data_IF_175894392902
#
_entry.id   IF_175894392902
#
_cell.length_a   1.000
_cell.length_b   1.000
_cell.length_c   1.000
_cell.angle_alpha   90.00
_cell.angle_beta   90.00
_cell.angle_gamma   90.00
#
_symmetry.space_group_name_H-M   'P 1'
#
loop_
_entity.id
_entity.type
_entity.pdbx_description
1 polymer ?
#
# COMPACT_ATOMS: atom_id res chain seq x y z
N UNK A 1 9.83 4.59 -9.42
CA UNK A 1 10.96 5.47 -9.76
C UNK A 1 10.40 7.18 -9.66
N UNK A 2 9.46 6.93 -10.43
CA UNK A 2 8.55 8.42 -11.10
C UNK A 2 8.01 9.23 -9.88
N UNK A 3 7.31 8.45 -8.66
CA UNK A 3 6.84 8.81 -7.86
C UNK A 3 7.55 9.03 -6.70
N UNK A 4 8.64 8.74 -6.32
CA UNK A 4 9.90 8.79 -5.43
C UNK A 4 10.23 10.54 -5.49
N UNK A 5 11.02 10.30 -6.87
CA UNK A 5 11.21 11.88 -7.62
C UNK A 5 10.22 12.93 -7.50
N UNK A 6 9.51 12.78 -7.48
CA UNK A 6 7.88 13.67 -7.50
C UNK A 6 7.77 14.06 -6.10
N UNK A 7 7.72 13.49 -5.22
CA UNK A 7 7.73 13.59 -3.53
C UNK A 7 8.86 14.10 -3.03
N UNK A 8 10.16 13.75 -3.48
CA UNK A 8 11.83 14.26 -3.42
C UNK A 8 11.51 15.64 -3.38
N UNK A 9 10.63 15.98 -4.94
CA UNK A 9 10.52 17.43 -5.24
C UNK A 9 9.69 18.20 -4.95
N UNK A 10 8.48 17.55 -4.40
CA UNK A 10 7.50 18.07 -4.00
C UNK A 10 7.82 18.51 -2.26
N UNK A 11 8.90 17.66 -1.23
CA UNK A 11 9.42 17.80 -0.18
C UNK A 11 10.40 18.85 -0.27
N UNK A 12 10.90 19.47 -1.39
CA UNK A 12 11.90 19.84 -1.20
C UNK A 12 11.53 21.26 -0.97
N UNK A 13 10.27 21.28 -1.85
CA UNK A 13 10.23 23.13 -1.83
C UNK A 13 9.12 23.29 -0.71
N UNK A 14 8.47 22.36 0.14
CA UNK A 14 7.06 22.35 1.41
C UNK A 14 8.02 22.75 2.52
N UNK A 15 7.54 23.81 2.92
CA UNK A 15 8.08 24.31 4.17
C UNK A 15 7.62 23.58 5.43
N UNK A 16 6.02 23.21 5.21
CA UNK A 16 4.95 22.91 6.33
C UNK A 16 3.83 21.65 6.11
N UNK A 17 4.93 20.51 5.84
CA UNK A 17 4.65 19.42 5.26
C UNK A 17 3.73 18.87 6.44
N UNK A 18 2.84 18.70 6.91
CA UNK A 18 2.57 17.80 8.18
C UNK A 18 1.95 15.87 7.63
N UNK A 19 2.01 15.78 6.13
CA UNK A 19 2.47 14.61 6.15
C UNK A 19 2.17 14.11 4.43
N UNK A 20 1.83 13.25 3.76
CA UNK A 20 2.09 12.62 2.49
C UNK A 20 0.49 11.62 2.19
N UNK A 21 -0.04 11.50 2.05
CA UNK A 21 -1.06 10.51 1.20
C UNK A 21 -0.92 10.10 -0.01
N UNK A 22 -0.65 9.37 -0.37
CA UNK A 22 -0.51 8.33 -1.78
C UNK A 22 -2.34 7.71 -1.93
N UNK A 23 -3.31 7.86 -2.85
CA UNK A 23 -3.87 7.70 -3.23
C UNK A 23 -4.21 6.38 -4.63
N UNK A 24 -4.92 5.84 -4.60
CA UNK A 24 -4.66 4.84 -5.93
C UNK A 24 -5.24 3.69 -6.31
N UNK A 25 -5.13 2.27 -7.06
CA UNK A 25 -5.43 1.36 -7.11
C UNK A 25 -4.13 0.53 -7.27
N UNK A 26 -4.38 -0.77 -6.32
CA UNK A 26 -3.89 -2.30 -5.90
C UNK A 26 -4.51 -3.23 -6.84
N UNK A 27 -3.01 -4.61 -6.66
CA UNK A 27 -3.98 -5.64 -6.93
C UNK A 27 -4.07 -6.63 -5.11
N UNK A 28 -4.90 -6.99 -4.86
CA UNK A 28 -5.13 -7.97 -3.99
C UNK A 28 -4.41 -9.16 -3.89
N UNK A 29 -3.54 -9.09 -2.40
CA UNK A 29 -2.63 -10.32 -2.34
C UNK A 29 -3.18 -11.50 -1.87
N UNK A 30 -3.89 -11.08 -0.48
CA UNK A 30 -4.15 -11.74 0.32
C UNK A 30 -5.31 -12.47 -0.05
N UNK A 31 -6.11 -13.95 0.41
CA UNK A 31 -6.97 -14.87 0.38
C UNK A 31 -8.19 -14.17 0.87
N UNK A 32 -8.15 -13.20 1.81
CA UNK A 32 -9.07 -12.82 2.47
C UNK A 32 -9.27 -10.98 1.63
N UNK A 33 -8.94 -10.50 0.67
CA UNK A 33 -8.83 -9.35 -0.17
C UNK A 33 -9.92 -9.53 -1.13
N UNK A 34 -11.11 -8.73 -1.71
CA UNK A 34 -11.67 -8.76 -2.69
C UNK A 34 -11.51 -7.56 -3.52
N UNK A 35 -11.82 -7.65 -4.96
CA UNK A 35 -12.10 -6.32 -5.40
C UNK A 35 -13.13 -5.71 -5.26
N UNK A 36 -12.48 -4.30 -5.42
CA UNK A 36 -13.33 -3.29 -4.56
C UNK A 36 -12.97 -2.62 -3.30
N UNK A 37 -12.44 -3.78 -2.47
CA UNK A 37 -12.00 -3.49 -1.16
C UNK A 37 -10.88 -2.28 -0.85
N UNK A 38 -11.18 -1.62 0.20
CA UNK A 38 -10.29 -0.43 0.27
C UNK A 38 -8.76 -1.18 1.40
N UNK A 39 -7.44 -0.96 1.03
CA UNK A 39 -6.52 -1.25 1.71
C UNK A 39 -5.91 0.26 2.16
N UNK A 40 -5.46 0.25 3.60
CA UNK A 40 -5.18 1.55 3.97
C UNK A 40 -3.98 0.78 4.73
N UNK A 41 -2.52 1.38 4.37
CA UNK A 41 -1.53 0.47 4.34
C UNK A 41 -0.93 1.20 5.81
N UNK A 42 -0.65 0.72 6.86
CA UNK A 42 -0.21 0.61 8.10
C UNK A 42 1.49 0.03 7.62
N UNK A 43 2.31 -0.52 7.05
CA UNK A 43 3.68 -0.72 6.64
C UNK A 43 3.72 -1.24 5.57
N UNK A 44 5.06 -0.44 4.93
CA UNK A 44 5.52 -0.99 4.06
C UNK A 44 6.74 -1.74 3.27
N UNK A 45 7.10 -2.70 2.50
CA UNK A 45 7.99 -2.94 1.71
C UNK A 45 8.49 -3.33 0.38
N UNK A 46 9.24 -4.05 -0.60
CA UNK A 46 9.53 -3.93 -1.68
C UNK A 46 9.22 -5.31 -1.79
N UNK A 47 9.02 -5.66 -3.14
CA UNK A 47 8.61 -6.97 -3.62
C UNK A 47 9.84 -7.83 -4.08
N UNK A 48 10.65 -7.01 -4.78
CA UNK A 48 11.79 -7.30 -5.69
C UNK A 48 13.08 -6.62 -4.76
N UNK A 49 13.21 -6.25 -3.99
CA UNK A 49 14.54 -5.94 -3.08
C UNK A 49 14.85 -7.51 -2.41
N UNK A 50 16.03 -7.90 -2.26
CA UNK A 50 16.17 -8.64 -1.86
C UNK A 50 18.36 -8.98 -1.63
N UNK A 51 18.35 -8.66 -0.69
CA UNK A 51 19.90 -8.64 -0.07
C UNK A 51 19.86 -9.84 1.11
N UNK A 52 19.12 -10.67 1.13
CA UNK A 52 19.13 -11.99 1.68
C UNK A 52 20.76 -12.53 2.16
N UNK A 53 21.20 -12.18 0.49
CA UNK A 53 22.85 -13.17 0.93
C UNK A 53 23.85 -12.16 1.72
N UNK A 54 23.57 -10.69 2.23
CA UNK A 54 23.96 -10.09 3.62
C UNK A 54 23.17 -9.97 4.89
N UNK A 55 22.05 -10.85 5.35
CA UNK A 55 21.83 -11.30 6.31
C UNK A 55 20.16 -10.44 6.36
N UNK A 56 19.81 -9.36 5.38
CA UNK A 56 18.61 -9.03 5.60
C UNK A 56 17.55 -9.53 4.83
N UNK A 57 16.08 -8.86 5.16
CA UNK A 57 14.92 -9.77 4.80
C UNK A 57 14.89 -9.70 3.75
N UNK A 58 13.70 -10.40 3.21
CA UNK A 58 13.32 -10.40 1.90
C UNK A 58 12.78 -8.83 1.85
N UNK A 59 12.27 -7.62 0.88
CA UNK A 59 12.18 -6.20 1.26
C UNK A 59 12.72 -5.25 1.33
N UNK A 60 13.59 -5.67 2.07
CA UNK A 60 14.47 -4.38 2.53
C UNK A 60 15.80 -4.00 1.96
N UNK A 61 16.16 -2.91 1.95
CA UNK A 61 17.15 -2.44 1.10
C UNK A 61 18.17 -1.96 2.00
N UNK A 62 19.20 -2.58 2.09
CA UNK A 62 20.80 -2.36 3.30
C UNK A 62 20.32 -1.22 3.51
N UNK A 63 20.41 -0.98 4.98
CA UNK A 63 20.69 0.78 5.80
C UNK A 63 19.59 0.78 6.01
N UNK A 64 18.40 0.65 5.88
CA UNK A 64 17.03 1.15 5.36
C UNK A 64 16.04 0.20 6.59
N UNK A 65 15.05 0.61 7.58
CA UNK A 65 14.53 -0.70 8.45
C UNK A 65 14.11 -1.63 7.19
N UNK A 66 12.99 -2.75 7.47
CA UNK A 66 12.81 -3.90 7.52
C UNK A 66 11.72 -3.60 6.67
N UNK A 67 10.60 -2.78 7.45
CA UNK A 67 9.61 -2.18 7.06
C UNK A 67 9.43 -0.53 6.78
N UNK A 68 8.57 0.23 6.46
CA UNK A 68 8.45 1.76 6.81
C UNK A 68 7.12 2.11 7.12
N UNK A 69 7.01 2.87 7.97
CA UNK A 69 5.71 2.80 9.09
C UNK A 69 5.64 1.74 10.05
N UNK A 70 4.19 1.52 10.70
CA UNK A 70 4.74 0.48 11.58
C UNK A 70 3.66 1.50 13.35
N UNK A 71 3.73 0.65 14.10
CA UNK A 71 2.85 0.68 15.20
C UNK A 71 3.30 2.19 16.36
N UNK A 72 4.43 2.33 15.70
CA UNK A 72 5.01 3.33 16.47
C UNK A 72 5.16 4.78 15.77
N UNK A 73 4.43 5.17 14.33
CA UNK A 73 4.64 6.00 13.99
C UNK A 73 3.09 6.79 13.85
N UNK A 74 3.28 8.60 14.15
CA UNK A 74 2.51 9.15 14.43
C UNK A 74 0.88 9.06 13.72
N UNK A 75 1.48 8.31 12.36
CA UNK A 75 0.01 8.65 11.87
C UNK A 75 -0.68 7.59 12.55
N UNK A 76 -0.32 6.76 12.90
CA UNK A 76 -1.29 5.20 13.07
C UNK A 76 -2.98 5.53 14.03
N UNK A 77 -2.83 6.78 14.79
CA UNK A 77 -4.13 7.04 15.69
C UNK A 77 -4.92 7.79 15.01
N UNK A 78 -4.43 8.28 13.88
CA UNK A 78 -5.01 9.79 12.99
C UNK A 78 -6.12 8.62 11.91
N UNK A 79 -4.99 7.49 11.24
CA UNK A 79 -5.53 6.86 10.21
C UNK A 79 -6.50 5.59 11.14
N UNK A 80 -6.32 5.52 12.10
CA UNK A 80 -6.60 4.56 13.10
C UNK A 80 -8.49 5.05 13.45
N UNK A 81 -8.47 6.26 13.61
CA UNK A 81 -9.45 7.14 13.88
C UNK A 81 -10.67 7.09 12.64
N UNK A 82 -9.33 7.78 11.27
CA UNK A 82 -10.54 7.93 10.40
C UNK A 82 -11.00 6.74 9.89
N UNK A 83 -10.20 5.80 10.02
CA UNK A 83 -10.71 3.89 9.45
C UNK A 83 -12.36 3.51 10.58
N UNK A 84 -11.98 3.82 11.78
CA UNK A 84 -13.05 3.43 12.44
C UNK A 84 -14.85 4.61 11.74
N UNK A 85 -13.96 5.78 11.96
CA UNK A 85 -15.05 6.00 11.19
C UNK A 85 -16.21 5.76 9.94
N UNK A 86 -14.94 5.02 9.01
CA UNK A 86 -15.10 4.74 7.74
C UNK A 86 -15.79 3.16 7.64
N UNK A 87 -15.52 2.33 8.66
CA UNK A 87 -16.28 1.02 8.98
C UNK A 87 -17.98 1.38 9.60
N UNK A 88 -18.20 2.14 9.95
CA UNK A 88 -19.49 2.57 10.26
C UNK A 88 -20.77 2.86 9.02
N UNK A 89 -19.57 3.14 7.87
CA UNK A 89 -20.20 3.44 6.53
C UNK A 89 -20.28 1.97 5.78
N UNK A 90 -19.46 1.20 6.01
CA UNK A 90 -19.05 -0.39 5.28
C UNK A 90 -20.44 -1.04 4.92
N UNK A 91 -21.46 -1.21 5.51
CA UNK A 91 -22.61 -2.15 5.62
C UNK A 91 -23.41 -2.07 4.36
N UNK A 92 -23.66 -0.63 3.91
CA UNK A 92 -23.95 -0.49 2.69
C UNK A 92 -23.74 -1.07 1.28
N UNK A 93 -22.24 -0.74 0.90
CA UNK A 93 -21.59 -1.45 -0.17
C UNK A 93 -21.03 -2.45 -0.44
N UNK A 94 -21.03 -3.41 0.36
CA UNK A 94 -20.33 -4.55 0.27
C UNK A 94 -18.99 -5.12 0.00
N UNK A 95 -18.12 -3.63 0.04
CA UNK A 95 -16.52 -3.77 0.05
C UNK A 95 -16.02 -3.94 1.66
N UNK A 96 -14.89 -3.74 1.71
CA UNK A 96 -14.05 -3.83 2.93
C UNK A 96 -12.79 -2.75 3.20
N UNK A 97 -13.05 -2.19 4.34
CA UNK A 97 -11.93 -1.93 4.68
C UNK A 97 -10.50 -2.52 5.31
N UNK A 98 -9.37 -2.66 4.89
CA UNK A 98 -8.65 -3.65 5.64
C UNK A 98 -7.08 -2.77 6.03
N UNK A 99 -6.91 -3.18 6.91
CA UNK A 99 -5.57 -2.19 7.47
C UNK A 99 -4.20 -3.08 7.31
N UNK A 100 -3.08 -3.22 7.00
CA UNK A 100 -1.91 -3.92 6.76
C UNK A 100 -1.04 -3.49 6.03
N UNK A 101 -0.49 -4.76 6.01
CA UNK A 101 1.04 -4.48 4.89
C UNK A 101 0.80 -4.17 3.91
N UNK A 102 1.45 -2.92 2.90
CA UNK A 102 1.23 -3.04 1.33
C UNK A 102 3.07 -3.20 0.73
N UNK A 103 2.54 -3.90 -0.21
CA UNK A 103 3.97 -4.29 -1.12
C UNK A 103 4.37 -2.95 -2.36
N UNK A 104 5.43 -3.10 -2.46
CA UNK A 104 5.44 -2.36 -4.64
C UNK A 104 6.56 -2.85 -4.47
N UNK A 105 6.85 -2.71 -6.08
CA UNK A 105 7.97 -3.64 -6.51
C UNK A 105 8.01 -2.83 -8.35
N UNK A 106 8.81 -3.33 -9.08
CA UNK A 106 9.34 -2.97 -10.19
C UNK A 106 8.48 -3.69 -11.22
N UNK A 107 7.41 -4.89 -10.66
CA UNK A 107 7.05 -5.92 -11.64
C UNK A 107 5.81 -5.99 -11.29
N UNK A 108 4.88 -6.18 -12.01
CA UNK A 108 3.50 -7.06 -12.13
C UNK A 108 3.79 -8.12 -10.93
N UNK A 109 2.42 -8.34 -9.90
CA UNK A 109 2.15 -9.19 -9.33
C UNK A 109 1.22 -10.21 -10.55
N UNK A 110 1.43 -11.41 -10.86
CA UNK A 110 0.79 -12.08 -12.28
C UNK A 110 0.66 -13.57 -11.57
N UNK A 111 0.05 -14.31 -11.78
CA UNK A 111 -0.34 -15.85 -11.60
C UNK A 111 1.25 -16.31 -11.58
N UNK A 112 2.08 -15.97 -12.22
CA UNK A 112 3.67 -16.07 -12.73
C UNK A 112 4.23 -16.05 -11.65
N UNK A 113 4.05 -14.98 -10.90
CA UNK A 113 5.25 -14.68 -9.99
C UNK A 113 4.23 -14.33 -8.26
N UNK A 114 2.84 -14.30 -8.17
CA UNK A 114 2.43 -14.40 -7.25
C UNK A 114 2.30 -15.22 -5.67
N UNK A 115 2.97 -17.02 -6.33
CA UNK A 115 3.29 -17.62 -5.33
C UNK A 115 4.29 -17.38 -4.19
N UNK A 116 5.71 -16.98 -4.83
CA UNK A 116 6.49 -16.36 -5.33
C UNK A 116 6.14 -14.92 -3.97
N UNK A 117 5.53 -14.06 -4.37
CA UNK A 117 5.49 -12.88 -3.20
C UNK A 117 4.79 -13.55 -2.32
N UNK A 118 3.43 -14.35 -1.78
CA UNK A 118 2.88 -14.90 -1.05
C UNK A 118 3.56 -15.52 0.17
N UNK A 119 4.12 -16.61 -0.10
CA UNK A 119 5.47 -17.31 0.49
C UNK A 119 6.03 -16.28 0.84
N UNK A 120 6.97 -15.38 0.29
CA UNK A 120 7.73 -14.16 1.18
C UNK A 120 7.04 -13.19 1.95
N UNK A 121 5.83 -13.07 1.64
CA UNK A 121 4.96 -11.88 2.01
C UNK A 121 3.62 -12.61 2.86
N UNK A 122 3.49 -13.16 3.77
CA UNK A 122 2.52 -14.25 3.78
C UNK A 122 1.21 -12.89 4.56
N UNK A 123 1.76 -11.82 5.01
CA UNK A 123 0.48 -11.26 5.88
C UNK A 123 0.55 -9.87 4.92
N UNK A 124 1.08 -9.54 3.94
CA UNK A 124 0.90 -8.77 2.67
C UNK A 124 -0.58 -8.92 2.06
N UNK A 125 -1.38 -7.62 2.33
CA UNK A 125 -2.86 -7.66 2.00
C UNK A 125 -2.95 -6.70 0.63
N UNK A 126 -2.45 -6.08 -0.57
CA UNK A 126 -2.14 -5.88 -1.34
C UNK A 126 -0.47 -5.37 -2.22
N UNK A 127 -0.34 -5.32 -3.76
CA UNK A 127 0.80 -4.46 -3.57
C UNK A 127 0.28 -3.88 -4.97
N UNK A 128 1.37 -2.66 -5.30
CA UNK A 128 1.61 -1.42 -6.55
C UNK A 128 2.70 -1.59 -6.63
N UNK A 129 2.93 -0.53 -7.54
CA UNK A 129 4.01 0.00 -7.99
C UNK A 129 5.11 1.46 -7.43
N UNK A 130 4.08 1.94 -6.57
CA UNK A 130 4.45 3.11 -6.22
C UNK A 130 4.84 3.97 -4.44
N UNK A 131 3.91 2.71 -3.74
CA UNK A 131 3.65 2.97 -2.58
C UNK A 131 4.80 2.68 -1.59
N UNK A 132 5.73 1.84 -1.89
CA UNK A 132 7.24 1.88 -1.03
C UNK A 132 7.92 2.54 -1.31
N UNK A 133 8.16 3.20 -2.85
CA UNK A 133 9.15 3.84 -3.13
C UNK A 133 8.81 5.58 -2.49
N UNK A 134 7.42 6.03 -2.73
CA UNK A 134 6.57 7.04 -1.69
C UNK A 134 7.37 7.25 0.15
N UNK A 135 6.78 6.17 0.59
CA UNK A 135 7.39 5.93 1.96
C UNK A 135 8.63 5.80 2.40
N UNK A 136 9.52 5.59 1.57
CA UNK A 136 11.25 5.18 2.03
C UNK A 136 11.88 6.91 1.57
N UNK A 137 11.11 7.64 0.75
CA UNK A 137 10.96 9.23 0.64
C UNK A 137 10.53 9.85 1.84
N UNK A 138 9.75 9.54 2.16
CA UNK A 138 8.63 10.07 3.84
C UNK A 138 9.30 9.66 4.72
N UNK A 139 9.89 8.71 4.82
CA UNK A 139 10.78 7.67 5.99
C UNK A 139 12.36 8.70 6.30
N UNK A 140 12.94 9.21 4.86
CA UNK A 140 14.04 9.89 4.83
C UNK A 140 13.78 11.30 5.13
N UNK A 141 12.62 12.03 4.72
CA UNK A 141 12.64 13.36 5.13
C UNK A 141 11.79 13.68 6.64
N UNK A 142 11.83 12.23 7.13
CA UNK A 142 10.67 12.39 8.65
C UNK A 142 9.48 12.74 8.31
N UNK A 143 9.19 12.50 7.50
CA UNK A 143 7.29 13.09 6.96
C UNK A 143 5.99 12.10 7.04
N UNK A 144 5.24 11.86 7.74
CA UNK A 144 4.49 11.04 8.30
C UNK A 144 3.66 10.55 6.63
N UNK A 145 3.31 9.39 6.63
CA UNK A 145 2.86 8.63 5.10
C UNK A 145 2.00 7.94 5.53
N UNK A 146 0.80 7.97 4.23
CA UNK A 146 -0.12 6.54 4.42
C UNK A 146 -0.42 6.30 3.33
N UNK A 147 -0.85 5.21 3.08
CA UNK A 147 -1.24 4.82 1.36
C UNK A 147 -3.17 4.31 1.20
N UNK A 148 -3.77 4.76 0.49
CA UNK A 148 -5.26 4.58 0.45
C UNK A 148 -5.16 3.67 -0.98
N UNK A 149 -5.48 2.32 -0.92
CA UNK A 149 -5.75 2.02 -2.36
C UNK A 149 -6.70 0.81 -2.42
N UNK A 150 -7.67 0.98 -3.58
CA UNK A 150 -9.16 0.27 -3.93
C UNK A 150 -8.11 -0.68 -5.00
N UNK A 151 -8.62 -1.96 -4.11
CA UNK A 151 -8.42 -3.19 -5.04
C UNK A 151 -9.45 -3.17 -6.43
N UNK A 152 -8.10 -3.01 -7.27
CA UNK A 152 -9.03 -3.26 -8.76
C UNK A 152 -8.78 -4.61 -9.36
N UNK A 153 -8.09 -5.53 -9.12
CA UNK A 153 -7.94 -6.64 -9.41
C UNK A 153 -6.97 -7.76 -8.50
N UNK A 154 -7.49 -8.96 -8.26
CA UNK A 154 -6.50 -10.05 -7.45
C UNK A 154 -5.28 -10.53 -8.70
N UNK A 155 -4.16 -10.22 -7.69
CA UNK A 155 -2.81 -10.48 -8.41
C UNK A 155 -2.55 -12.45 -8.35
N UNK A 156 -3.10 -12.68 -9.67
CA UNK A 156 -3.05 -14.30 -10.02
C UNK A 156 -4.73 -14.82 -9.64
N UNK A 157 -5.04 -15.53 -10.39
CA UNK A 157 -6.59 -15.88 -10.35
C UNK A 157 -6.64 -16.91 -9.53
N UNK A 158 -7.22 -16.43 -8.18
CA UNK A 158 -8.26 -18.13 -7.95
C UNK A 158 -9.31 -18.37 -9.03
N UNK A 159 -8.93 -19.49 -9.30
CA UNK A 159 -10.16 -19.85 -10.59
C UNK A 159 -11.12 -19.56 -10.75
N UNK A 160 -11.24 -18.46 -11.64
CA UNK A 160 -13.16 -17.95 -11.53
C UNK A 160 -13.36 -16.34 -11.17
N UNK A 161 -11.93 -16.15 -10.76
CA UNK A 161 -12.49 -14.58 -10.79
C UNK A 161 -11.57 -13.50 -11.24
N UNK A 162 -12.43 -13.64 -12.60
CA UNK A 162 -12.11 -12.26 -13.58
C UNK A 162 -12.43 -11.08 -13.21
N UNK A 163 -12.87 -10.48 -12.05
CA UNK A 163 -13.20 -9.80 -11.49
C UNK A 163 -12.29 -8.66 -11.77
N UNK A 164 -12.35 -7.80 -12.45
CA UNK A 164 -11.97 -6.09 -12.90
C UNK A 164 -12.44 -5.26 -12.24
N UNK A 165 -12.33 -4.58 -11.27
CA UNK A 165 -13.34 -3.04 -11.08
C UNK A 165 -12.53 -2.01 -12.54
N UNK A 166 -13.03 -1.34 -12.94
CA UNK A 166 -13.04 -0.67 -13.72
C UNK A 166 -11.51 0.67 -12.84
N UNK A 167 -10.74 0.90 -13.39
CA UNK A 167 -9.78 1.67 -12.76
C UNK A 167 -10.22 3.15 -12.62
N UNK A 168 -11.08 3.68 -12.85
CA UNK A 168 -11.66 4.90 -12.62
C UNK A 168 -12.49 5.06 -11.38
N UNK A 169 -13.52 3.28 -11.30
CA UNK A 169 -14.17 3.54 -10.08
C UNK A 169 -13.40 3.04 -8.79
N UNK A 170 -12.16 2.39 -9.02
CA UNK A 170 -10.96 1.91 -7.93
C UNK A 170 -10.16 3.48 -7.87
N UNK A 171 -10.34 3.99 -8.80
CA UNK A 171 -9.34 5.63 -8.16
C UNK A 171 -10.15 6.20 -7.17
N UNK A 172 -11.62 6.46 -8.03
CA UNK A 172 -12.17 7.36 -7.46
C UNK A 172 -12.70 6.90 -5.54
N UNK A 173 -12.87 5.63 -5.84
CA UNK A 173 -13.19 5.22 -4.54
C UNK A 173 -12.15 5.13 -3.29
N UNK A 174 -10.81 5.04 -3.62
CA UNK A 174 -9.68 5.35 -2.84
C UNK A 174 -9.57 6.63 -2.45
N UNK A 175 -9.53 7.50 -3.34
CA UNK A 175 -10.15 9.11 -2.94
C UNK A 175 -10.71 9.40 -2.31
N UNK A 176 -12.05 9.12 -2.07
CA UNK A 176 -12.76 9.63 -1.16
C UNK A 176 -12.39 9.17 0.08
N UNK A 177 -12.01 7.68 0.26
CA UNK A 177 -11.23 7.67 1.42
C UNK A 177 -10.25 7.83 2.63
N UNK A 178 -8.86 8.31 0.82
CA UNK A 178 -7.84 9.55 1.45
C UNK A 178 -8.47 11.06 2.18
N UNK A 179 -9.28 10.89 1.57
CA UNK A 179 -10.02 12.62 1.91
C UNK A 179 -10.56 12.44 3.18
N UNK A 180 -10.85 11.11 3.96
CA UNK A 180 -11.41 11.39 5.40
C UNK A 180 -9.81 10.52 6.38
N UNK A 181 -8.89 10.58 5.36
CA UNK A 181 -7.15 10.38 6.59
C UNK A 181 -6.42 11.81 6.85
#
# INVERSE_FOLDING_TARGET
MNAASAVTEALSYATDCSGVISAGTAGGLAATTNVGDVIVGTEYTYTDADASAFGYVRGQIPGMPETYGGPDSDVDDAVAAAVEALDAEQAEGGWQVCRGLMLAGHSFVTAHNVKDTREAFPAALSTDMETTAIAQVCHNYEVPFVAVRCVSDLCGPAAGQDFHLGVEVAAARSAQYALRV
#
